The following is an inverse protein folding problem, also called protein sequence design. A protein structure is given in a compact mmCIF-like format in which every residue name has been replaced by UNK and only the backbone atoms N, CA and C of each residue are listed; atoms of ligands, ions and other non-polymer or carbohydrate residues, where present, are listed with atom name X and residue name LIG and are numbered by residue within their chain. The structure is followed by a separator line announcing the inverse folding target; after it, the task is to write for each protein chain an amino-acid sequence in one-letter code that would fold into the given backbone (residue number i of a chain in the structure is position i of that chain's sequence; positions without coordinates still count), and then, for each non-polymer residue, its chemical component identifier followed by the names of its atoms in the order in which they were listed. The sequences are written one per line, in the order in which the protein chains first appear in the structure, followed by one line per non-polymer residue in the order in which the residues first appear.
data_IF_840959738076
#
_entry.id   IF_840959738076
#
_cell.length_a   1.000
_cell.length_b   1.000
_cell.length_c   1.000
_cell.angle_alpha   90.00
_cell.angle_beta   90.00
_cell.angle_gamma   90.00
#
_symmetry.space_group_name_H-M   'P 1'
#
loop_
_entity.id
_entity.type
_entity.pdbx_description
1 polymer ?
#
# COMPACT_ATOMS: atom_id res chain seq x y z
N UNK A 1 -16.27 -16.49 -3.01
CA UNK A 1 -15.42 -15.37 -3.26
C UNK A 1 -14.49 -15.18 -1.96
N UNK A 2 -12.99 -15.79 -1.99
CA UNK A 2 -11.95 -15.92 -1.08
C UNK A 2 -11.47 -14.86 -0.82
N UNK A 3 -11.47 -13.73 -0.48
CA UNK A 3 -10.69 -12.61 -0.54
C UNK A 3 -10.16 -11.70 1.20
N UNK A 4 -10.36 -12.41 1.88
CA UNK A 4 -10.29 -12.24 3.60
C UNK A 4 -8.81 -12.68 3.67
N UNK A 5 -7.71 -11.33 3.84
CA UNK A 5 -6.45 -11.67 4.10
C UNK A 5 -6.48 -12.28 5.73
N UNK A 6 -5.41 -13.45 5.86
CA UNK A 6 -5.24 -13.40 7.20
C UNK A 6 -6.42 -14.52 7.65
N UNK A 7 -7.39 -15.06 7.00
CA UNK A 7 -8.52 -15.82 7.18
C UNK A 7 -8.21 -17.26 8.04
N UNK A 8 -7.47 -17.71 7.62
CA UNK A 8 -7.12 -18.96 8.12
C UNK A 8 -6.08 -18.67 9.54
N UNK A 9 -5.69 -17.69 9.88
CA UNK A 9 -4.93 -17.15 11.52
C UNK A 9 -6.29 -17.17 12.24
N UNK A 10 -6.42 -18.15 13.51
CA UNK A 10 -7.30 -18.18 14.43
C UNK A 10 -6.12 -18.18 15.63
N UNK A 11 -6.60 -16.94 16.36
CA UNK A 11 -5.57 -17.13 17.72
C UNK A 11 -6.84 -17.40 18.96
N UNK A 12 -6.97 -17.75 19.65
CA UNK A 12 -8.27 -17.59 20.72
C UNK A 12 -7.08 -17.07 21.46
N UNK A 13 -7.81 -15.60 21.49
CA UNK A 13 -7.64 -14.91 23.19
C UNK A 13 -6.43 -13.46 22.35
N UNK A 14 -6.07 -13.71 20.81
CA UNK A 14 -5.70 -12.00 20.42
C UNK A 14 -6.54 -12.36 18.69
N UNK A 15 -7.99 -11.79 19.23
CA UNK A 15 -8.66 -11.56 17.79
C UNK A 15 -8.54 -10.07 17.43
N UNK A 16 -8.33 -9.23 18.47
CA UNK A 16 -8.07 -7.72 18.23
C UNK A 16 -6.70 -7.63 17.43
N UNK A 17 -5.63 -8.07 17.60
CA UNK A 17 -4.62 -7.83 16.80
C UNK A 17 -4.83 -8.33 15.52
N UNK A 18 -5.38 -9.64 15.63
CA UNK A 18 -5.77 -10.21 13.95
C UNK A 18 -6.57 -8.95 13.03
N UNK A 19 -7.81 -8.33 13.47
CA UNK A 19 -8.78 -7.27 12.99
C UNK A 19 -7.35 -6.75 12.91
N UNK A 20 -6.68 -6.26 13.23
CA UNK A 20 -5.58 -4.76 13.24
C UNK A 20 -5.29 -5.08 11.73
N UNK A 21 -4.31 -6.25 12.26
CA UNK A 21 -3.56 -6.76 10.81
C UNK A 21 -4.33 -6.64 9.41
N UNK A 22 -5.71 -7.42 9.75
CA UNK A 22 -6.78 -7.31 8.40
C UNK A 22 -6.65 -5.90 7.81
N UNK A 23 -6.87 -5.21 9.04
CA UNK A 23 -7.34 -3.72 8.77
C UNK A 23 -6.36 -2.94 8.05
N UNK A 24 -4.99 -2.78 8.88
CA UNK A 24 -3.80 -2.66 8.24
C UNK A 24 -3.41 -2.81 6.88
N UNK A 25 -3.57 -4.18 6.84
CA UNK A 25 -3.38 -4.81 4.94
C UNK A 25 -4.50 -4.03 3.79
N UNK A 26 -5.58 -4.07 4.49
CA UNK A 26 -6.68 -3.72 3.90
C UNK A 26 -6.16 -1.94 3.58
N UNK A 27 -5.68 -1.41 4.36
CA UNK A 27 -5.64 0.36 4.32
C UNK A 27 -4.54 0.04 3.51
N UNK A 28 -3.65 -0.51 3.57
CA UNK A 28 -2.24 -0.33 2.75
C UNK A 28 -2.12 -0.56 1.46
N UNK A 29 -3.36 -1.41 0.96
CA UNK A 29 -3.60 -1.73 -0.51
C UNK A 29 -4.76 -0.75 -0.87
N UNK A 30 -5.59 -0.06 -0.47
CA UNK A 30 -6.19 1.12 -0.28
C UNK A 30 -5.32 2.17 -0.55
N UNK A 31 -4.65 2.56 0.12
CA UNK A 31 -3.21 3.53 -0.37
C UNK A 31 -2.65 3.66 -1.34
N UNK A 32 -1.80 2.11 -1.81
CA UNK A 32 -1.22 2.24 -2.80
C UNK A 32 -2.32 1.97 -4.17
N UNK A 33 -3.28 1.91 -4.23
CA UNK A 33 -4.27 1.88 -5.68
C UNK A 33 -4.55 3.41 -5.72
N UNK A 34 -4.85 4.04 -4.14
CA UNK A 34 -5.32 5.35 -4.49
C UNK A 34 -3.84 6.45 -5.16
N UNK A 35 -2.93 5.91 -4.57
CA UNK A 35 -1.46 6.64 -4.81
C UNK A 35 -1.47 6.27 -6.74
N UNK A 36 -1.55 5.35 -6.89
CA UNK A 36 -1.31 4.39 -8.35
C UNK A 36 -2.32 5.26 -9.44
N UNK A 37 -3.32 5.69 -8.99
CA UNK A 37 -5.01 6.25 -9.50
C UNK A 37 -4.42 7.80 -10.04
N UNK A 38 -3.70 8.27 -8.70
CA UNK A 38 -3.80 9.74 -8.40
C UNK A 38 -2.44 9.97 -9.75
N UNK A 39 -1.41 9.19 -9.51
CA UNK A 39 -0.17 9.23 -10.03
C UNK A 39 -0.58 9.04 -12.45
N UNK A 40 -1.32 7.91 -12.14
CA UNK A 40 -1.91 7.92 -13.76
C UNK A 40 -2.64 9.03 -14.19
N UNK A 41 -3.54 9.64 -13.30
CA UNK A 41 -4.10 11.36 -13.42
C UNK A 41 -3.19 12.09 -13.62
N UNK A 42 -2.37 11.88 -13.03
CA UNK A 42 -1.15 13.19 -12.99
C UNK A 42 -0.68 12.94 -14.54
N UNK A 43 -0.05 11.51 -15.06
CA UNK A 43 0.73 11.18 -16.22
C UNK A 43 0.42 11.38 -17.38
N UNK A 44 -1.90 11.30 -17.20
CA UNK A 44 -2.32 11.58 -18.20
C UNK A 44 -2.54 12.91 -18.45
N UNK A 45 -2.77 14.00 -17.69
CA UNK A 45 -2.70 15.60 -17.56
C UNK A 45 -1.51 15.94 -18.65
N UNK A 46 -0.16 15.12 -17.59
CA UNK A 46 0.94 15.75 -18.38
C UNK A 46 1.16 15.47 -20.43
N UNK A 47 0.44 13.92 -20.81
CA UNK A 47 0.35 13.71 -22.01
C UNK A 47 -0.18 14.35 -22.74
N UNK A 48 -1.55 15.01 -22.27
CA UNK A 48 -2.42 15.49 -23.43
C UNK A 48 -1.91 17.45 -22.94
N UNK A 49 -0.89 17.67 -21.84
CA UNK A 49 -0.40 18.83 -22.24
C UNK A 49 0.87 18.93 -22.90
N UNK A 50 1.19 17.64 -23.23
CA UNK A 50 2.39 17.56 -24.20
C UNK A 50 1.97 17.69 -25.55
N UNK A 51 0.98 16.71 -25.61
CA UNK A 51 -0.30 16.57 -27.71
C UNK A 51 -0.68 18.34 -27.53
N UNK A 52 -0.61 19.08 -27.13
CA UNK A 52 -1.78 20.30 -27.47
C UNK A 52 -0.90 21.68 -27.46
N UNK A 53 0.90 21.22 -26.60
CA UNK A 53 1.59 22.88 -26.33
C UNK A 53 2.66 22.39 -27.14
N UNK A 54 3.11 21.43 -27.78
CA UNK A 54 4.37 21.22 -28.37
C UNK A 54 5.59 21.66 -28.04
N UNK A 55 5.52 22.87 -27.10
CA UNK A 55 7.32 23.85 -27.10
C UNK A 55 7.13 23.34 -25.57
N UNK A 56 6.20 23.03 -24.48
CA UNK A 56 6.33 22.66 -23.23
C UNK A 56 7.00 21.62 -22.56
N UNK A 57 7.44 20.77 -23.82
CA UNK A 57 7.90 19.52 -23.13
C UNK A 57 9.23 19.41 -21.92
N UNK A 58 10.17 19.93 -22.34
CA UNK A 58 11.39 20.13 -21.56
C UNK A 58 10.72 20.63 -20.25
N UNK A 59 9.52 21.64 -19.71
CA UNK A 59 9.64 22.22 -18.35
C UNK A 59 9.00 21.44 -17.65
N UNK A 60 8.06 20.75 -18.37
CA UNK A 60 6.82 19.65 -17.77
C UNK A 60 7.34 18.47 -17.30
N UNK A 61 8.19 17.79 -18.45
CA UNK A 61 9.29 16.49 -18.02
C UNK A 61 10.45 16.89 -17.17
N UNK A 62 11.30 17.79 -16.95
CA UNK A 62 11.67 18.94 -16.22
C UNK A 62 11.22 18.46 -14.48
N UNK A 63 9.48 18.89 -14.18
CA UNK A 63 9.43 19.55 -13.22
C UNK A 63 8.43 18.01 -12.60
N UNK A 64 8.20 17.26 -13.59
CA UNK A 64 7.72 15.97 -13.56
C UNK A 64 8.57 14.77 -12.39
N UNK A 65 9.99 14.84 -13.12
CA UNK A 65 11.54 13.89 -13.08
C UNK A 65 11.59 14.39 -12.05
N UNK A 66 11.47 15.73 -11.35
CA UNK A 66 12.37 16.44 -10.00
C UNK A 66 11.19 15.99 -9.14
N UNK A 67 10.23 15.90 -9.20
CA UNK A 67 8.56 15.99 -8.66
C UNK A 67 8.34 14.59 -8.19
N UNK A 68 8.35 13.52 -9.32
CA UNK A 68 8.60 11.96 -8.71
C UNK A 68 7.99 11.18 -7.40
N UNK A 69 10.10 12.00 -7.00
CA UNK A 69 10.21 11.05 -5.66
C UNK A 69 9.94 12.26 -4.27
N UNK A 70 9.12 13.66 -4.71
CA UNK A 70 8.84 14.57 -3.91
C UNK A 70 6.72 15.01 -4.36
N UNK A 71 6.60 13.95 -4.80
CA UNK A 71 5.14 13.67 -5.10
C UNK A 71 4.56 12.83 -3.76
N UNK A 72 3.44 13.75 -3.34
CA UNK A 72 2.90 13.28 -2.24
C UNK A 72 1.97 12.05 -2.57
N UNK A 73 1.60 11.61 -4.19
CA UNK A 73 0.98 10.20 -4.69
C UNK A 73 2.13 9.19 -4.39
N UNK A 74 3.42 9.28 -5.11
CA UNK A 74 4.62 8.27 -4.31
C UNK A 74 4.77 8.07 -2.78
N UNK A 75 4.70 8.86 -1.98
CA UNK A 75 4.56 8.48 -0.31
C UNK A 75 3.53 7.97 -0.04
N UNK A 76 2.25 8.35 -0.81
CA UNK A 76 0.97 7.49 -0.52
C UNK A 76 1.55 5.57 -0.47
N UNK A 77 1.83 5.66 -1.87
CA UNK A 77 2.42 4.48 -2.34
C UNK A 77 3.60 3.53 -1.44
N UNK A 78 4.50 4.38 -1.14
CA UNK A 78 5.11 4.02 -0.01
C UNK A 78 4.69 3.18 1.63
N UNK A 79 4.06 4.42 1.76
CA UNK A 79 2.73 4.45 2.98
C UNK A 79 2.05 2.76 3.35
N UNK A 80 1.67 2.77 1.84
CA UNK A 80 0.80 1.94 1.60
C UNK A 80 1.90 0.01 1.52
N UNK A 81 2.95 0.34 0.99
CA UNK A 81 3.95 -0.75 1.37
C UNK A 81 4.25 -0.99 2.16
N UNK A 82 4.70 -0.22 2.95
CA UNK A 82 5.15 -0.36 4.61
C UNK A 82 4.32 -1.13 5.06
N UNK A 83 2.67 -0.57 5.17
CA UNK A 83 1.67 -1.30 6.61
C UNK A 83 1.63 -2.64 5.64
N UNK A 84 1.40 -2.73 4.53
CA UNK A 84 1.19 -4.27 3.63
C UNK A 84 2.59 -4.88 4.90
N UNK A 85 3.69 -4.65 4.15
CA UNK A 85 5.00 -5.54 4.96
C UNK A 85 4.54 -5.47 6.80
N UNK A 86 4.77 -4.49 7.35
CA UNK A 86 4.18 -4.52 8.64
C UNK A 86 3.24 -5.68 9.69
N UNK A 87 2.38 -5.21 8.21
CA UNK A 87 1.14 -6.40 8.82
C UNK A 87 1.15 -8.15 8.23
N UNK A 88 2.10 -7.99 7.03
CA UNK A 88 2.50 -9.58 6.98
C UNK A 88 3.67 -10.06 8.25
N UNK A 89 4.63 -9.11 8.38
CA UNK A 89 5.11 -9.47 9.71
C UNK A 89 4.35 -9.53 10.93
N UNK A 90 3.46 -8.61 11.47
CA UNK A 90 2.62 -9.18 12.47
C UNK A 90 1.93 -10.44 12.77
N UNK A 91 1.20 -10.78 10.88
CA UNK A 91 0.62 -11.71 11.00
C UNK A 91 1.54 -13.25 11.32
N UNK A 92 2.63 -13.16 10.69
CA UNK A 92 3.64 -14.02 11.12
C UNK A 92 3.91 -14.23 12.33
N UNK A 93 4.79 -13.40 13.18
CA UNK A 93 4.64 -13.39 14.20
C UNK A 93 3.00 -13.56 15.66
N UNK A 94 2.10 -13.65 15.18
CA UNK A 94 1.19 -14.24 15.47
C UNK A 94 0.35 -15.38 15.18
N UNK A 95 1.29 -15.66 14.28
CA UNK A 95 0.66 -17.39 13.52
C UNK A 95 2.37 -18.14 14.99
N UNK A 96 3.48 -17.53 14.78
CA UNK A 96 4.20 -18.31 16.11
C UNK A 96 3.47 -18.61 17.32
N UNK A 97 3.58 -17.07 18.15
CA UNK A 97 2.77 -17.18 19.05
C UNK A 97 1.99 -18.04 19.67
N UNK A 98 0.74 -18.29 18.50
CA UNK A 98 -0.02 -19.06 18.49
C UNK A 98 0.04 -20.73 18.51
N UNK A 99 1.08 -21.14 18.10
CA UNK A 99 1.94 -22.27 17.82
C UNK A 99 2.27 -22.75 19.28
N UNK A 100 3.57 -22.18 20.15
CA UNK A 100 3.58 -22.16 20.88
C UNK A 100 2.74 -22.45 22.27
N UNK A 101 1.93 -21.63 22.28
CA UNK A 101 0.61 -21.66 23.19
C UNK A 101 -0.47 -23.78 23.01
N UNK A 102 -0.12 -23.38 21.90
CA UNK A 102 -0.80 -25.05 21.33
C UNK A 102 0.27 -26.06 22.20
N UNK A 103 1.85 -25.72 22.25
CA UNK A 103 2.60 -27.04 22.46
C UNK A 103 2.77 -26.72 24.06
N UNK A 104 2.02 -25.84 24.83
CA UNK A 104 2.57 -25.32 26.10
C UNK A 104 1.06 -26.06 27.14
N UNK A 105 0.30 -25.92 26.37
CA UNK A 105 -1.37 -27.01 26.94
C UNK A 105 -1.02 -28.55 26.07
#
# INVERSE_FOLDING_TARGET
MKLIPFRNLRCPGLETALWYCRLLFLAGVALIVLGVIKEGIAIYHWLIAMIENGDAPMKAAYLYDLDLLSHPNFHLIIVGVVKIYFSCGLAIKLKTMSHEQTSQN
#
